data_IF_002826753279
#
_entry.id   IF_002826753279
#
_cell.length_a   1.000
_cell.length_b   1.000
_cell.length_c   1.000
_cell.angle_alpha   90.00
_cell.angle_beta   90.00
_cell.angle_gamma   90.00
#
_symmetry.space_group_name_H-M   'P 1'
#
loop_
_entity.id
_entity.type
_entity.pdbx_description
1 polymer ?
#
# COMPACT_ATOMS: atom_id res chain seq x y z
N UNK A 1 -1.42 9.82 -24.21
CA UNK A 1 -2.62 8.95 -22.98
C UNK A 1 -1.73 9.92 -22.04
N UNK A 2 -2.85 10.86 -21.35
CA UNK A 2 -2.32 11.47 -20.04
C UNK A 2 -2.20 10.73 -18.78
N UNK A 3 -1.56 10.71 -17.74
CA UNK A 3 -1.41 10.05 -16.77
C UNK A 3 -1.79 11.23 -15.52
N UNK A 4 -2.46 11.07 -14.64
CA UNK A 4 -3.07 11.64 -13.39
C UNK A 4 -2.66 10.57 -12.28
N UNK A 5 -2.02 11.20 -10.78
CA UNK A 5 -1.93 11.22 -10.03
C UNK A 5 -1.84 12.06 -8.96
N UNK A 6 -1.90 11.42 -7.61
CA UNK A 6 -2.36 11.97 -6.25
C UNK A 6 -1.40 13.58 -6.74
N UNK A 7 -1.48 14.09 -5.94
CA UNK A 7 -0.44 15.37 -5.71
C UNK A 7 0.89 14.98 -4.95
N UNK A 8 1.02 14.14 -3.80
CA UNK A 8 2.12 13.89 -3.07
C UNK A 8 2.87 12.40 -4.11
N UNK A 9 2.37 12.32 -5.33
CA UNK A 9 2.98 10.86 -6.31
C UNK A 9 4.51 11.38 -6.28
N UNK A 10 4.83 12.13 -6.65
CA UNK A 10 6.07 12.87 -7.18
C UNK A 10 6.89 12.95 -6.07
N UNK A 11 6.56 12.49 -5.13
CA UNK A 11 7.67 13.01 -3.73
C UNK A 11 7.80 11.98 -3.13
N UNK A 12 7.34 10.64 -3.59
CA UNK A 12 8.20 9.33 -3.04
C UNK A 12 9.23 9.35 -4.14
N UNK A 13 10.36 8.48 -3.46
CA UNK A 13 11.51 8.45 -3.28
C UNK A 13 12.21 7.06 -2.15
N UNK A 14 12.80 6.01 -2.63
CA UNK A 14 13.83 5.02 -2.11
C UNK A 14 14.25 5.82 -1.06
N UNK A 15 14.16 5.10 0.33
CA UNK A 15 15.25 5.51 1.54
C UNK A 15 16.40 4.76 1.24
N UNK A 16 16.64 4.16 0.69
CA UNK A 16 17.83 3.06 -0.21
C UNK A 16 18.12 2.53 1.35
N UNK A 17 19.40 3.03 1.77
CA UNK A 17 20.02 1.76 2.92
C UNK A 17 18.81 1.80 4.19
N UNK A 18 18.06 2.53 4.75
CA UNK A 18 17.55 3.41 5.67
C UNK A 18 16.10 2.55 5.97
N UNK A 19 15.56 2.01 5.08
CA UNK A 19 14.55 1.20 5.32
C UNK A 19 14.58 0.38 6.32
N UNK A 20 13.69 0.12 7.36
CA UNK A 20 13.60 -0.61 8.30
C UNK A 20 12.85 -1.92 7.76
N UNK A 21 11.90 -1.94 6.93
CA UNK A 21 11.02 -2.68 5.80
C UNK A 21 11.72 -2.89 4.59
N UNK A 22 12.70 -3.00 4.05
CA UNK A 22 13.15 -3.30 2.48
C UNK A 22 12.43 -4.23 1.74
N UNK A 23 12.04 -3.56 0.57
CA UNK A 23 11.47 -4.32 -0.38
C UNK A 23 12.67 -4.97 -1.27
N UNK A 24 13.93 -4.83 -1.14
CA UNK A 24 14.73 -5.48 -1.82
C UNK A 24 15.00 -6.91 -1.13
N UNK A 25 13.93 -7.66 -0.39
CA UNK A 25 14.23 -8.94 0.10
C UNK A 25 12.66 -9.53 0.54
N UNK A 26 12.34 -11.09 0.47
CA UNK A 26 11.31 -11.66 1.17
C UNK A 26 10.42 -11.74 0.19
N UNK A 27 10.49 -11.63 -1.16
CA UNK A 27 9.54 -11.98 -2.43
C UNK A 27 10.35 -12.16 -3.51
N UNK A 28 9.89 -12.72 -4.64
CA UNK A 28 10.67 -13.10 -6.06
C UNK A 28 10.63 -11.69 -6.84
N UNK A 29 11.74 -11.10 -7.25
CA UNK A 29 12.04 -10.18 -8.06
C UNK A 29 12.12 -10.88 -9.87
N UNK A 30 10.63 -10.22 -10.14
CA UNK A 30 10.97 -10.78 -11.80
C UNK A 30 11.39 -9.84 -12.44
N UNK A 31 12.21 -9.84 -13.62
CA UNK A 31 12.40 -9.32 -14.37
C UNK A 31 12.43 -9.12 -15.81
N UNK A 32 11.97 -7.58 -16.68
CA UNK A 32 11.00 -7.55 -17.41
C UNK A 32 12.00 -8.30 -18.45
N UNK A 33 11.74 -8.24 -19.58
CA UNK A 33 12.18 -8.51 -20.57
C UNK A 33 13.29 -7.68 -21.38
N UNK A 34 13.38 -6.08 -21.66
CA UNK A 34 13.71 -5.53 -21.69
C UNK A 34 15.14 -5.30 -20.79
N UNK A 35 15.08 -5.21 -19.27
CA UNK A 35 16.26 -5.50 -18.75
C UNK A 35 17.25 -6.77 -18.42
N UNK A 36 16.25 -7.84 -18.67
CA UNK A 36 16.99 -9.18 -18.72
C UNK A 36 18.13 -9.14 -20.56
N UNK A 37 17.80 -8.86 -21.49
CA UNK A 37 18.66 -8.33 -22.73
C UNK A 37 19.48 -7.10 -22.05
N UNK A 38 19.10 -6.16 -21.66
CA UNK A 38 20.16 -5.47 -20.90
C UNK A 38 21.15 -6.09 -19.90
N UNK A 39 20.72 -6.83 -18.94
CA UNK A 39 21.51 -7.55 -18.36
C UNK A 39 23.03 -8.62 -18.79
N UNK A 40 22.14 -8.98 -19.91
CA UNK A 40 23.08 -9.97 -20.50
C UNK A 40 24.21 -9.68 -20.85
N UNK A 41 24.65 -8.39 -21.24
CA UNK A 41 25.91 -7.74 -21.38
C UNK A 41 26.82 -7.26 -19.75
N UNK A 42 26.04 -7.71 -19.13
CA UNK A 42 26.70 -7.21 -17.06
C UNK A 42 26.83 -8.86 -16.73
N UNK A 43 28.27 -9.15 -16.80
CA UNK A 43 28.26 -10.72 -16.47
C UNK A 43 28.22 -10.86 -14.89
N UNK A 44 28.26 -10.02 -13.81
CA UNK A 44 28.09 -9.59 -12.91
C UNK A 44 26.32 -9.85 -12.58
N UNK A 45 25.68 -9.47 -12.98
CA UNK A 45 24.06 -9.67 -13.02
C UNK A 45 23.85 -10.49 -13.37
N UNK A 46 23.86 -10.76 -14.97
CA UNK A 46 23.77 -12.34 -15.24
C UNK A 46 23.60 -13.14 -15.13
N UNK A 47 24.64 -13.58 -14.15
CA UNK A 47 25.33 -15.06 -13.24
C UNK A 47 24.28 -14.95 -12.27
N UNK A 48 23.34 -13.95 -11.86
CA UNK A 48 22.32 -13.82 -10.86
C UNK A 48 21.18 -13.66 -11.20
N UNK A 49 20.90 -14.34 -12.07
CA UNK A 49 19.53 -14.31 -12.82
C UNK A 49 19.02 -16.06 -13.34
N UNK A 50 18.00 -16.50 -12.81
CA UNK A 50 17.64 -17.69 -13.05
C UNK A 50 15.97 -17.74 -13.67
N UNK A 51 15.49 -18.47 -14.72
CA UNK A 51 14.21 -18.31 -15.15
C UNK A 51 13.54 -16.81 -15.03
N UNK A 52 14.12 -15.87 -16.09
CA UNK A 52 13.63 -14.63 -15.73
C UNK A 52 14.14 -13.85 -14.18
N UNK A 53 14.25 -14.10 -13.23
CA UNK A 53 14.21 -13.91 -12.10
C UNK A 53 15.54 -13.86 -11.31
N UNK A 54 15.88 -12.72 -10.34
CA UNK A 54 17.18 -12.71 -9.39
C UNK A 54 16.69 -13.71 -8.39
N UNK A 55 17.99 -14.55 -8.53
CA UNK A 55 18.42 -15.57 -7.53
C UNK A 55 18.64 -15.40 -6.08
N UNK A 56 17.55 -14.90 -5.45
CA UNK A 56 17.88 -14.37 -3.94
C UNK A 56 18.73 -15.36 -3.28
N UNK A 57 19.76 -14.81 -2.04
CA UNK A 57 20.45 -14.49 -1.26
C UNK A 57 20.29 -15.79 -0.16
N UNK A 58 21.05 -16.82 0.30
CA UNK A 58 20.62 -17.67 1.17
C UNK A 58 19.61 -16.73 2.46
N UNK A 59 19.39 -16.00 2.59
CA UNK A 59 18.53 -15.28 3.49
C UNK A 59 17.58 -14.47 2.88
N UNK A 60 17.40 -14.13 1.84
CA UNK A 60 16.06 -13.49 1.13
C UNK A 60 16.09 -12.94 0.75
N UNK A 61 17.28 -12.02 0.57
CA UNK A 61 17.87 -11.14 0.40
C UNK A 61 18.02 -10.79 -1.00
N UNK A 62 17.94 -9.56 -2.04
CA UNK A 62 17.94 -9.34 -3.35
C UNK A 62 19.58 -10.03 -3.44
N UNK A 63 20.61 -10.42 -4.41
CA UNK A 63 22.01 -10.60 -4.47
C UNK A 63 22.27 -9.16 -4.79
N UNK A 64 21.79 -8.17 -5.05
CA UNK A 64 22.38 -6.77 -5.42
C UNK A 64 22.35 -5.82 -4.14
N UNK A 65 21.56 -6.41 -2.62
CA UNK A 65 21.50 -5.62 -1.62
C UNK A 65 22.53 -6.32 -0.75
N UNK A 66 23.48 -4.80 -1.23
CA UNK A 66 24.74 -4.93 0.04
C UNK A 66 24.14 -4.79 1.83
N UNK A 67 24.90 -5.11 2.39
CA UNK A 67 25.22 -5.44 4.16
C UNK A 67 24.55 -3.84 4.44
N UNK A 68 24.80 -2.89 4.19
CA UNK A 68 24.51 -1.66 4.17
C UNK A 68 23.18 -1.18 3.84
N UNK A 69 22.76 -2.41 3.06
CA UNK A 69 21.27 -1.89 2.32
C UNK A 69 21.34 -1.35 1.46
N UNK A 70 21.88 -1.24 0.70
CA UNK A 70 22.71 -0.17 -0.77
C UNK A 70 22.37 -0.89 -1.91
N UNK A 71 21.45 -0.72 -2.89
CA UNK A 71 21.76 -1.40 -4.34
C UNK A 71 22.96 -1.31 -4.82
N UNK A 72 23.71 -2.24 -5.13
CA UNK A 72 24.96 -2.48 -5.74
C UNK A 72 25.12 -1.85 -7.26
N UNK A 73 23.71 -2.30 -7.98
CA UNK A 73 23.33 -1.91 -9.42
C UNK A 73 22.83 -0.42 -9.46
N UNK A 74 22.52 0.10 -8.08
CA UNK A 74 22.06 1.90 -8.43
C UNK A 74 23.70 2.04 -8.40
N UNK A 75 24.51 1.93 -7.28
CA UNK A 75 25.83 2.59 -6.88
C UNK A 75 26.86 2.21 -8.29
N UNK A 76 26.73 0.87 -8.93
CA UNK A 76 27.55 1.03 -10.41
C UNK A 76 27.03 1.62 -11.46
N UNK A 77 26.09 1.91 -11.84
CA UNK A 77 25.30 1.92 -13.46
C UNK A 77 24.07 3.11 -13.03
N UNK A 78 24.00 3.96 -11.98
CA UNK A 78 22.47 4.51 -11.72
C UNK A 78 21.21 3.68 -11.55
N UNK A 79 20.15 4.80 -11.67
CA UNK A 79 18.85 4.14 -11.82
C UNK A 79 18.24 3.54 -12.87
N UNK A 80 19.01 4.45 -14.15
CA UNK A 80 18.08 3.89 -14.85
C UNK A 80 18.41 2.50 -15.06
N UNK A 81 19.76 1.62 -15.03
CA UNK A 81 20.02 0.66 -15.33
C UNK A 81 19.01 -0.66 -14.39
N UNK A 82 18.29 -0.15 -13.53
CA UNK A 82 17.13 -1.17 -12.64
C UNK A 82 16.09 -1.87 -14.10
N UNK A 83 15.54 -2.90 -13.76
CA UNK A 83 13.95 -3.49 -14.29
C UNK A 83 12.55 -2.55 -13.53
N UNK A 84 12.21 -2.51 -14.08
CA UNK A 84 10.80 -2.35 -14.38
C UNK A 84 10.56 -1.79 -12.54
N UNK A 85 10.06 -3.29 -12.17
CA UNK A 85 10.20 -3.90 -10.70
C UNK A 85 10.63 -2.95 -10.07
N UNK A 86 11.75 -3.01 -10.09
CA UNK A 86 12.49 -2.06 -9.03
C UNK A 86 12.78 -0.85 -8.99
N UNK A 87 12.43 -0.28 -10.50
CA UNK A 87 12.44 1.16 -10.28
C UNK A 87 11.06 1.93 -10.13
N UNK A 88 9.94 1.01 -10.53
CA UNK A 88 8.44 1.48 -9.90
C UNK A 88 8.00 1.46 -8.91
N UNK A 89 8.32 0.36 -8.50
CA UNK A 89 7.93 -0.11 -7.05
C UNK A 89 8.29 0.48 -5.65
N UNK A 90 6.99 1.58 -4.88
CA UNK A 90 5.53 0.49 -4.98
C UNK A 90 4.56 1.36 -5.91
N UNK A 91 4.81 2.09 -6.96
CA UNK A 91 4.18 2.39 -8.12
C UNK A 91 3.33 1.76 -8.41
N UNK A 92 1.83 2.09 -8.34
CA UNK A 92 1.02 1.27 -9.13
C UNK A 92 0.22 2.08 -10.22
N UNK A 93 -0.46 1.31 -11.44
CA UNK A 93 -1.39 1.90 -12.92
C UNK A 93 -2.62 1.61 -13.28
N UNK A 94 -3.52 2.38 -13.25
CA UNK A 94 -4.78 1.90 -13.65
C UNK A 94 -4.98 2.16 -15.09
N UNK A 95 -5.14 1.31 -16.08
CA UNK A 95 -5.11 2.25 -17.33
C UNK A 95 -6.80 1.83 -17.87
N UNK A 96 -7.36 3.71 -18.38
CA UNK A 96 -8.32 3.74 -18.85
C UNK A 96 -8.61 4.02 -20.47
N UNK A 97 -9.47 4.06 -21.38
CA UNK A 97 -10.05 4.63 -22.52
C UNK A 97 -8.81 5.59 -22.86
N UNK A 98 -9.42 6.73 -22.14
CA UNK A 98 -8.28 8.02 -22.46
C UNK A 98 -7.44 8.63 -21.26
N UNK A 99 -7.12 7.86 -20.46
CA UNK A 99 -6.21 8.31 -19.67
C UNK A 99 -5.75 7.22 -18.64
N UNK A 100 -4.44 7.50 -17.79
CA UNK A 100 -3.49 6.95 -16.87
C UNK A 100 -4.11 7.55 -15.36
N UNK A 101 -4.50 6.41 -14.64
CA UNK A 101 -4.47 6.76 -13.17
C UNK A 101 -3.07 6.43 -12.35
N UNK A 102 -2.32 6.82 -11.64
CA UNK A 102 -1.26 6.08 -10.88
C UNK A 102 -0.99 6.91 -9.65
N UNK A 103 -0.32 5.33 -9.05
CA UNK A 103 -0.42 5.98 -7.43
C UNK A 103 0.60 4.91 -7.03
N UNK A 104 0.83 4.91 -5.57
CA UNK A 104 2.23 4.68 -4.53
C UNK A 104 1.16 3.62 -3.76
N UNK A 105 1.59 2.30 -3.32
CA UNK A 105 1.40 0.94 -2.88
C UNK A 105 2.11 1.42 -1.40
N UNK A 106 1.28 1.07 -0.68
CA UNK A 106 1.46 1.35 0.90
C UNK A 106 2.50 -0.08 1.65
N UNK A 107 2.76 -1.09 0.86
CA UNK A 107 3.24 -1.85 0.89
C UNK A 107 4.74 -1.64 1.47
N UNK A 108 5.20 -0.07 1.20
CA UNK A 108 6.80 0.39 1.62
C UNK A 108 6.47 1.62 2.18
N UNK A 109 7.22 1.33 3.65
CA UNK A 109 7.26 2.07 4.87
C UNK A 109 7.05 3.79 4.33
N UNK A 110 8.28 4.21 3.57
CA UNK A 110 7.70 5.64 3.07
C UNK A 110 7.12 6.23 2.36
N UNK A 111 5.95 5.32 1.66
CA UNK A 111 4.95 5.49 0.94
C UNK A 111 3.60 5.76 1.98
N UNK A 112 4.01 5.03 3.01
CA UNK A 112 2.77 4.82 3.96
C UNK A 112 3.03 6.38 4.65
N UNK A 113 4.40 6.70 5.03
CA UNK A 113 4.72 8.05 5.56
C UNK A 113 3.94 9.47 4.72
N UNK A 114 4.38 9.18 3.38
CA UNK A 114 4.11 10.04 2.33
C UNK A 114 2.55 10.04 2.60
N UNK A 115 1.75 9.32 2.42
CA UNK A 115 -0.09 9.12 2.07
C UNK A 115 -0.58 9.31 3.23
N UNK A 116 -0.19 8.52 4.48
CA UNK A 116 -0.48 8.64 5.57
C UNK A 116 -0.84 10.12 6.23
N UNK A 117 0.58 10.75 6.18
CA UNK A 117 0.85 12.15 6.65
C UNK A 117 0.79 13.36 5.66
N UNK A 118 0.09 13.10 4.29
CA UNK A 118 -0.32 13.89 3.32
C UNK A 118 -0.85 15.09 3.96
N UNK A 119 -0.33 16.61 3.38
CA UNK A 119 -1.06 17.56 3.96
C UNK A 119 -1.58 18.43 2.95
N UNK A 120 -3.02 19.18 2.89
CA UNK A 120 -3.31 19.94 2.10
C UNK A 120 -4.47 18.65 0.87
N UNK A 121 -5.21 18.99 0.30
CA UNK A 121 -5.64 18.92 -0.74
C UNK A 121 -5.64 17.45 -1.00
N UNK A 122 -6.48 16.48 -1.56
CA UNK A 122 -5.93 15.13 -2.04
C UNK A 122 -6.48 16.14 -3.54
N UNK A 123 -5.93 16.14 -5.02
CA UNK A 123 -5.69 16.09 -6.06
C UNK A 123 -5.17 15.21 -6.67
N UNK A 124 -5.67 15.13 -8.02
CA UNK A 124 -5.34 14.67 -9.39
C UNK A 124 -4.95 15.08 -10.26
N UNK A 125 -3.63 15.62 -10.66
CA UNK A 125 -2.71 16.12 -11.05
C UNK A 125 -2.04 15.44 -12.49
N UNK A 126 -1.48 15.86 -13.76
CA UNK A 126 -1.14 15.35 -14.56
C UNK A 126 0.03 16.28 -15.03
N UNK A 127 1.37 16.03 -15.60
CA UNK A 127 2.66 16.67 -15.93
C UNK A 127 2.71 17.95 -16.28
N UNK A 128 1.61 18.21 -17.36
CA UNK A 128 1.10 19.34 -18.26
C UNK A 128 0.41 20.37 -17.05
N UNK A 129 0.12 20.27 -15.43
CA UNK A 129 -0.21 20.92 -14.63
C UNK A 129 -1.98 20.46 -14.88
N UNK A 130 -2.38 20.33 -15.69
CA UNK A 130 -3.96 19.96 -15.89
C UNK A 130 -4.20 18.75 -14.45
N UNK A 131 -5.88 18.87 -14.34
CA UNK A 131 -6.30 18.46 -13.19
C UNK A 131 -7.33 17.50 -13.37
N UNK A 132 -7.44 16.43 -12.48
CA UNK A 132 -8.67 15.88 -12.71
C UNK A 132 -9.66 16.10 -11.70
N UNK A 133 -11.36 16.05 -12.30
CA UNK A 133 -11.91 16.16 -11.11
C UNK A 133 -12.05 14.50 -10.36
N UNK A 134 -12.13 15.10 -8.92
CA UNK A 134 -12.00 13.92 -8.17
C UNK A 134 -13.23 13.16 -8.52
N UNK A 135 -13.28 11.71 -8.21
CA UNK A 135 -14.78 11.06 -8.06
C UNK A 135 -15.42 11.42 -6.76
N UNK A 136 -16.85 10.69 -6.86
CA UNK A 136 -17.61 11.85 -5.69
C UNK A 136 -17.70 10.64 -4.84
N UNK A 137 -16.87 9.68 -5.14
CA UNK A 137 -16.60 8.31 -4.00
C UNK A 137 -15.24 8.77 -3.33
N UNK A 138 -14.86 9.60 -3.79
CA UNK A 138 -13.84 9.87 -2.87
C UNK A 138 -13.61 11.02 -2.26
N UNK A 139 -14.39 12.10 -2.87
CA UNK A 139 -14.71 13.70 -2.09
C UNK A 139 -15.21 13.57 -0.80
N UNK A 140 -16.30 12.24 -0.76
CA UNK A 140 -17.49 12.17 0.41
C UNK A 140 -16.10 12.13 1.43
N UNK A 141 -14.99 11.56 1.53
CA UNK A 141 -14.40 11.56 2.53
C UNK A 141 -13.73 12.48 3.49
N UNK A 142 -13.79 13.59 2.66
CA UNK A 142 -13.22 15.45 2.70
C UNK A 142 -14.21 15.82 3.48
N UNK A 143 -15.13 15.47 3.07
CA UNK A 143 -16.15 16.23 3.86
C UNK A 143 -15.79 16.94 5.57
N UNK A 144 -15.46 18.62 5.23
CA UNK A 144 -14.85 18.95 6.79
C UNK A 144 -16.35 19.36 7.86
N UNK A 145 -18.01 19.06 7.63
CA UNK A 145 -18.88 19.34 8.38
C UNK A 145 -18.83 17.95 9.06
N UNK A 146 -17.98 16.89 8.53
CA UNK A 146 -18.78 15.61 9.40
C UNK A 146 -16.91 14.97 9.86
N UNK A 147 -18.01 13.94 10.84
CA UNK A 147 -16.25 13.38 11.68
C UNK A 147 -16.23 12.37 10.74
N UNK A 148 -15.39 11.96 10.46
CA UNK A 148 -14.70 10.80 9.75
C UNK A 148 -15.23 9.65 9.99
N UNK A 149 -16.08 9.30 11.37
CA UNK A 149 -17.03 7.93 11.43
C UNK A 149 -18.30 8.26 11.04
N UNK A 150 -18.44 9.67 10.90
CA UNK A 150 -20.05 9.85 9.90
C UNK A 150 -19.70 9.72 8.47
N UNK A 151 -18.55 9.67 7.74
CA UNK A 151 -18.32 9.59 6.71
C UNK A 151 -17.97 8.50 6.48
N UNK A 152 -17.21 7.34 7.19
CA UNK A 152 -16.96 5.95 7.15
C UNK A 152 -18.63 5.33 6.83
N UNK A 153 -19.73 5.84 8.08
CA UNK A 153 -20.69 4.88 7.39
C UNK A 153 -21.57 5.43 6.46
N UNK A 154 -20.84 6.82 5.85
CA UNK A 154 -21.64 7.21 4.88
C UNK A 154 -21.14 6.11 3.45
N UNK A 155 -19.83 6.50 3.19
CA UNK A 155 -19.45 5.44 2.27
C UNK A 155 -18.94 3.86 2.26
N UNK A 156 -19.55 3.34 3.57
CA UNK A 156 -20.51 1.82 4.09
C UNK A 156 -21.73 1.82 3.81
N UNK A 157 -22.52 2.54 3.47
CA UNK A 157 -23.62 2.69 3.67
C UNK A 157 -24.77 1.83 4.39
N UNK A 158 -23.68 2.86 6.11
CA UNK A 158 -24.28 2.31 7.25
C UNK A 158 -23.68 1.00 7.73
N UNK A 159 -23.12 -0.07 6.77
CA UNK A 159 -22.70 -1.17 7.06
C UNK A 159 -21.29 -1.25 8.07
N UNK A 160 -21.47 -1.76 9.39
CA UNK A 160 -20.04 -2.11 10.04
C UNK A 160 -19.91 -3.62 10.31
N UNK A 161 -19.06 -4.00 9.97
CA UNK A 161 -18.76 -5.66 10.99
C UNK A 161 -18.54 -5.09 12.69
N UNK A 162 -18.64 -6.23 13.49
CA UNK A 162 -17.71 -6.34 14.98
C UNK A 162 -16.81 -6.19 14.18
N UNK A 163 -15.66 -5.72 15.20
CA UNK A 163 -14.56 -5.70 15.31
C UNK A 163 -13.75 -7.87 15.38
N UNK A 164 -14.53 -8.66 16.21
CA UNK A 164 -14.19 -9.56 16.13
C UNK A 164 -14.33 -10.45 14.61
N UNK A 165 -15.59 -10.57 14.15
CA UNK A 165 -15.58 -10.68 12.60
C UNK A 165 -15.02 -10.09 11.69
N UNK A 166 -14.94 -8.99 11.25
CA UNK A 166 -13.91 -8.28 11.08
C UNK A 166 -12.33 -8.34 10.96
N UNK A 167 -11.72 -8.89 12.09
CA UNK A 167 -10.36 -9.76 12.41
C UNK A 167 -10.62 -10.84 11.54
N UNK A 168 -11.62 -11.66 11.92
CA UNK A 168 -11.47 -13.08 11.23
C UNK A 168 -11.28 -13.55 10.19
N UNK A 169 -12.64 -12.26 9.42
CA UNK A 169 -12.32 -12.05 7.70
C UNK A 169 -11.01 -12.07 7.32
N UNK A 170 -10.50 -11.22 7.79
CA UNK A 170 -8.77 -11.01 7.37
C UNK A 170 -8.11 -11.72 7.99
N UNK A 171 -8.18 -12.51 8.64
CA UNK A 171 -7.04 -13.25 9.13
C UNK A 171 -7.49 -15.13 8.34
N UNK A 172 -8.63 -14.98 7.84
CA UNK A 172 -8.90 -16.27 7.12
C UNK A 172 -8.53 -16.11 5.33
N UNK A 173 -7.80 -15.16 5.20
CA UNK A 173 -7.33 -14.62 4.19
C UNK A 173 -5.77 -15.77 3.67
N UNK A 174 -5.46 -15.69 2.29
CA UNK A 174 -4.30 -16.11 2.46
C UNK A 174 -3.29 -15.42 3.30
N UNK A 175 -1.94 -16.03 4.22
CA UNK A 175 -1.24 -15.36 4.78
C UNK A 175 0.23 -15.42 4.54
N UNK A 176 0.59 -14.24 4.24
CA UNK A 176 1.98 -13.96 3.13
C UNK A 176 3.02 -14.00 4.97
N UNK A 177 2.82 -13.46 5.72
CA UNK A 177 3.89 -13.15 6.87
C UNK A 177 3.04 -13.60 8.22
N UNK A 178 3.61 -14.43 8.51
CA UNK A 178 2.61 -15.03 10.09
C UNK A 178 2.13 -14.19 11.30
N UNK A 179 3.40 -13.13 11.18
CA UNK A 179 2.84 -11.95 12.06
C UNK A 179 1.40 -11.77 11.91
N UNK A 180 0.85 -11.50 11.02
CA UNK A 180 -0.51 -10.73 10.03
C UNK A 180 -1.78 -11.93 11.61
N UNK A 181 -1.39 -13.35 11.40
CA UNK A 181 -2.34 -13.76 12.10
C UNK A 181 -2.08 -13.58 13.65
N UNK A 182 -0.72 -13.69 13.76
CA UNK A 182 -0.47 -12.83 15.50
C UNK A 182 -0.95 -11.70 15.89
N UNK A 183 -1.00 -10.73 15.23
CA UNK A 183 -1.82 -9.14 15.15
C UNK A 183 -3.35 -9.49 15.35
N UNK A 184 -3.72 -10.07 14.25
CA UNK A 184 -5.61 -10.32 14.49
C UNK A 184 -5.95 -10.91 15.53
N UNK A 185 -4.94 -11.94 16.21
CA UNK A 185 -5.62 -12.72 17.36
C UNK A 185 -6.04 -12.00 18.40
N UNK A 186 -5.12 -10.52 18.34
CA UNK A 186 -4.97 -9.53 19.81
C UNK A 186 -6.31 -9.55 19.74
N UNK A 187 -7.15 -9.03 18.38
CA UNK A 187 -8.13 -8.02 18.12
C UNK A 187 -9.06 -9.62 18.51
N UNK A 188 -9.11 -10.61 18.05
CA UNK A 188 -9.88 -11.73 17.71
C UNK A 188 -10.14 -12.39 19.53
N UNK A 189 -9.31 -12.49 19.96
CA UNK A 189 -9.57 -13.04 21.60
C UNK A 189 -9.71 -11.91 22.12
N UNK A 190 -9.88 -10.65 21.97
CA UNK A 190 -10.16 -9.90 22.83
C UNK A 190 -10.83 -8.44 21.89
N UNK A 191 -11.54 -8.58 21.67
CA UNK A 191 -12.24 -7.28 20.41
C UNK A 191 -12.47 -6.37 20.95
N UNK A 192 -12.69 -5.15 20.29
CA UNK A 192 -12.49 -3.41 20.33
C UNK A 192 -13.88 -3.00 20.62
N UNK A 193 -14.46 -2.30 21.84
CA UNK A 193 -15.75 -1.83 21.59
C UNK A 193 -15.77 -0.22 20.76
N UNK A 194 -17.03 -0.35 19.96
CA UNK A 194 -17.31 0.51 18.80
C UNK A 194 -17.08 2.28 19.17
N UNK A 195 -17.51 2.30 20.75
CA UNK A 195 -16.79 3.80 21.58
C UNK A 195 -14.93 3.50 21.44
N UNK A 196 -14.05 2.47 21.87
CA UNK A 196 -12.61 3.28 21.73
C UNK A 196 -12.44 2.79 20.48
N UNK A 197 -12.80 2.38 19.03
CA UNK A 197 -12.44 1.74 17.73
C UNK A 197 -13.06 3.40 17.42
N UNK A 198 -14.35 4.01 17.44
CA UNK A 198 -14.54 5.41 17.37
C UNK A 198 -13.49 6.37 17.65
N UNK A 199 -12.86 6.41 19.34
CA UNK A 199 -11.97 7.36 19.62
C UNK A 199 -10.93 6.90 19.15
N UNK A 200 -10.12 5.91 18.63
CA UNK A 200 -8.93 5.93 18.10
C UNK A 200 -9.02 6.50 16.14
N UNK A 201 -10.31 6.17 15.40
CA UNK A 201 -10.17 6.76 14.50
C UNK A 201 -10.34 8.30 14.52
N UNK A 202 -10.92 8.55 15.58
CA UNK A 202 -10.83 10.25 15.57
C UNK A 202 -9.65 11.21 15.95
N UNK A 203 -8.89 10.12 17.23
CA UNK A 203 -7.47 11.13 17.83
C UNK A 203 -6.57 10.62 16.57
N UNK A 204 -6.92 9.90 15.33
CA UNK A 204 -5.92 9.19 13.93
C UNK A 204 -6.65 9.96 12.71
N UNK A 205 -7.57 11.04 12.87
CA UNK A 205 -8.50 11.45 11.81
C UNK A 205 -7.71 12.13 10.49
N UNK A 206 -7.07 12.35 10.76
CA UNK A 206 -6.09 13.35 9.31
C UNK A 206 -5.66 11.70 8.39
N UNK A 207 -4.94 10.98 9.22
CA UNK A 207 -3.86 9.79 8.52
C UNK A 207 -5.23 9.04 8.48
N UNK A 208 -5.81 8.55 8.85
CA UNK A 208 -7.21 7.70 8.44
C UNK A 208 -8.36 8.12 7.42
N UNK A 209 -8.34 9.32 6.91
CA UNK A 209 -9.20 9.90 6.15
C UNK A 209 -8.22 9.90 4.92
N UNK A 210 -6.79 9.95 5.16
CA UNK A 210 -5.75 9.63 3.65
C UNK A 210 -6.13 8.42 3.67
N UNK A 211 -6.06 7.54 4.67
CA UNK A 211 -5.94 6.15 4.33
C UNK A 211 -7.09 5.60 3.42
N UNK A 212 -8.52 6.01 3.82
CA UNK A 212 -9.53 6.13 3.51
C UNK A 212 -9.75 6.84 1.88
N UNK A 213 -9.27 8.00 1.62
CA UNK A 213 -9.22 7.88 0.43
C UNK A 213 -8.44 7.29 -0.13
N UNK A 214 -6.96 6.96 0.10
CA UNK A 214 -6.45 6.04 -0.80
C UNK A 214 -6.74 4.96 -1.24
N UNK A 215 -7.41 4.23 -0.18
CA UNK A 215 -8.44 3.07 -0.69
C UNK A 215 -9.42 3.55 -1.47
N UNK A 216 -10.68 4.26 -1.40
CA UNK A 216 -11.35 4.37 -2.08
C UNK A 216 -11.05 5.33 -3.74
N UNK A 217 -9.77 5.53 -3.70
CA UNK A 217 -8.84 6.18 -4.99
C UNK A 217 -8.55 4.63 -5.59
N UNK A 218 -7.98 3.77 -5.26
CA UNK A 218 -7.04 2.86 -5.68
C UNK A 218 -8.00 2.01 -6.25
N UNK A 219 -9.39 1.48 -5.34
CA UNK A 219 -10.03 0.48 -5.53
C UNK A 219 -11.66 1.05 -5.94
N UNK A 220 -11.79 2.24 -6.30
CA UNK A 220 -12.67 2.73 -6.96
C UNK A 220 -14.05 2.84 -6.58
N UNK A 221 -13.90 2.99 -4.91
CA UNK A 221 -15.35 3.87 -4.85
C UNK A 221 -15.69 2.42 -3.90
N UNK A 222 -14.80 1.62 -3.64
CA UNK A 222 -14.60 0.31 -2.53
C UNK A 222 -14.94 0.63 -1.34
N UNK A 223 -16.61 1.23 -0.77
CA UNK A 223 -16.18 2.10 0.53
C UNK A 223 -16.67 1.72 1.53
N UNK A 224 -17.66 0.25 1.30
CA UNK A 224 -17.44 -0.97 2.41
C UNK A 224 -15.81 -1.43 2.78
N UNK A 225 -15.37 -1.64 1.86
CA UNK A 225 -13.99 -2.01 1.84
C UNK A 225 -12.84 -1.15 2.37
N UNK A 226 -12.90 0.47 2.13
CA UNK A 226 -12.11 1.24 2.64
C UNK A 226 -12.74 1.09 4.36
N UNK A 227 -13.57 1.61 4.37
CA UNK A 227 -14.43 1.75 5.87
C UNK A 227 -14.03 0.63 6.94
N UNK A 228 -14.31 -0.60 6.18
CA UNK A 228 -13.96 -1.91 7.21
C UNK A 228 -12.48 -2.05 7.36
N UNK A 229 -11.65 -1.44 6.39
CA UNK A 229 -9.79 -1.35 6.35
C UNK A 229 -9.19 -0.35 7.58
N UNK A 230 -10.35 0.49 7.23
CA UNK A 230 -10.22 1.97 8.45
C UNK A 230 -10.35 1.01 9.57
N UNK A 231 -11.94 0.85 9.93
CA UNK A 231 -11.94 0.23 11.61
C UNK A 231 -10.99 -0.86 11.94
N UNK A 232 -10.49 -2.10 10.72
CA UNK A 232 -9.26 -2.66 11.42
C UNK A 232 -7.90 -1.98 11.65
N UNK A 233 -7.62 -0.93 11.10
CA UNK A 233 -6.33 -0.37 11.50
C UNK A 233 -6.61 0.39 12.76
N UNK A 234 -7.98 0.89 13.46
CA UNK A 234 -8.43 1.28 14.04
C UNK A 234 -8.29 0.13 15.56
N UNK A 235 -8.34 -0.85 15.05
CA UNK A 235 -8.99 -2.36 16.48
C UNK A 235 -7.17 -1.98 16.58
N UNK A 236 -6.28 -2.47 15.87
CA UNK A 236 -4.86 -2.52 16.04
C UNK A 236 -4.25 -1.65 16.60
N UNK A 237 -4.76 0.13 16.26
CA UNK A 237 -3.85 0.40 16.91
C UNK A 237 -4.51 0.90 18.70
N UNK A 238 -5.84 0.22 18.98
CA UNK A 238 -6.19 0.22 20.21
C UNK A 238 -5.07 -0.77 20.49
N UNK A 239 -5.09 -2.14 20.18
CA UNK A 239 -3.78 -2.91 21.01
C UNK A 239 -2.66 -2.42 21.02
N UNK A 240 -1.97 -0.97 20.94
CA UNK A 240 -1.06 -0.79 20.83
C UNK A 240 -0.09 -0.76 19.73
N UNK A 241 -0.68 -1.20 18.39
CA UNK A 241 0.05 -0.85 16.96
C UNK A 241 0.28 0.58 16.79
N UNK A 242 1.41 0.59 16.17
CA UNK A 242 1.81 2.20 15.60
C UNK A 242 1.28 2.18 14.06
N UNK A 243 0.16 3.60 13.58
CA UNK A 243 -0.43 3.63 12.63
C UNK A 243 0.12 3.47 10.93
N UNK A 244 1.42 3.61 10.94
CA UNK A 244 2.10 3.76 9.94
C UNK A 244 2.72 2.47 9.85
N UNK A 245 2.78 1.44 10.54
CA UNK A 245 3.21 -0.36 10.78
C UNK A 245 2.06 -1.21 10.21
N UNK A 246 0.95 -1.01 10.67
CA UNK A 246 -0.20 -1.68 10.88
C UNK A 246 -0.72 -0.94 9.33
N UNK A 247 -0.57 0.16 8.61
CA UNK A 247 -0.96 0.27 7.48
C UNK A 247 0.08 -0.11 6.17
N UNK A 248 1.47 -0.57 6.89
CA UNK A 248 2.25 -1.48 5.94
C UNK A 248 1.65 -2.73 5.99
N UNK A 249 1.99 -3.32 7.21
CA UNK A 249 1.56 -4.68 6.81
C UNK A 249 -0.15 -5.21 6.52
N UNK A 250 -1.10 -3.93 6.50
CA UNK A 250 -2.10 -4.31 5.90
C UNK A 250 -2.06 -4.57 4.31
N UNK A 251 -1.31 -3.43 3.86
CA UNK A 251 -0.71 -3.14 2.28
C UNK A 251 -0.34 -4.55 2.30
N UNK A 252 0.71 -5.00 2.76
CA UNK A 252 1.65 -6.53 2.46
C UNK A 252 0.51 -7.28 2.52
N UNK A 253 -0.52 -7.36 3.13
CA UNK A 253 -1.13 -9.00 3.55
C UNK A 253 -2.60 -8.65 2.69
N UNK A 254 -3.05 -7.53 2.05
CA UNK A 254 -4.09 -7.42 1.63
C UNK A 254 -3.83 -6.89 0.06
N UNK A 255 -3.27 -6.05 -0.42
CA UNK A 255 -3.25 -5.53 -1.38
C UNK A 255 -2.09 -5.75 -2.28
N UNK A 256 -1.20 -6.70 -1.87
CA UNK A 256 -0.22 -7.15 -3.00
C UNK A 256 -0.61 -8.83 -2.63
N UNK A 257 -1.44 -9.23 -2.57
CA UNK A 257 -2.41 -10.74 -3.23
C UNK A 257 -3.10 -10.41 -3.60
N UNK A 258 -3.21 -10.69 -5.19
CA UNK A 258 -4.52 -10.62 -5.84
C UNK A 258 -5.43 -11.35 -5.61
N UNK A 259 -5.47 -12.44 -4.82
CA UNK A 259 -6.22 -13.40 -4.33
C UNK A 259 -7.15 -12.27 -3.03
N UNK A 260 -6.66 -12.26 -1.78
CA UNK A 260 -6.58 -11.45 -0.92
C UNK A 260 -7.45 -10.54 -1.14
N UNK A 261 -7.24 -9.22 -1.86
CA UNK A 261 -7.77 -8.08 -2.15
C UNK A 261 -9.56 -8.28 -3.02
N UNK A 262 -9.13 -9.30 -4.42
CA UNK A 262 -10.57 -10.05 -4.96
C UNK A 262 -11.32 -9.85 -3.80
N UNK A 263 -11.06 -11.73 -2.51
CA UNK A 263 -11.68 -11.83 -1.66
C UNK A 263 -12.23 -10.50 -0.75
N UNK A 264 -11.52 -9.75 -0.52
CA UNK A 264 -11.86 -8.38 0.25
C UNK A 264 -12.48 -7.76 -0.40
N UNK A 265 -12.71 -7.08 -1.86
CA UNK A 265 -13.95 -6.48 -2.51
C UNK A 265 -14.95 -7.13 -2.62
N UNK A 266 -15.44 -8.80 -3.01
CA UNK A 266 -16.23 -9.55 -3.05
C UNK A 266 -16.93 -8.92 -1.63
N UNK A 267 -16.10 -9.90 -0.41
CA UNK A 267 -16.81 -9.65 0.84
C UNK A 267 -17.32 -8.58 1.04
N UNK A 268 -16.36 -7.43 0.52
CA UNK A 268 -17.04 -6.34 1.47
C UNK A 268 -17.98 -5.23 0.23
N UNK A 269 -18.64 -5.67 -0.19
CA UNK A 269 -19.55 -5.07 -1.50
C UNK A 269 -20.30 -4.30 -1.02
#
# INVERSE_FOLDING_TARGET
MTIYWPNYYKDFKCKAGNCLHTCCAGWVIGIDEKSLKRFEGEPEVASRISDGCFVLKDNGRCPFLRDDNLCEMILKHGEDFLCDICKEHPRFYNAFDDHTEAGIGLVCEEACRLVLEAEGPFELVADDGSKMELPDYVKVIFDTSKPLTEKLSAISGGRRANSKIRSEIFDEMEVMDPKWTKLLSKVIEAPVSEEDENKAVLENEKALTNFAAYLLYRYKGAGRFAAESVYLLSDLIVKGCGLLDVARVFSCEVEYSDINIDQALETFA
#
